data_IF_993906087006
#
_entry.id   IF_993906087006
#
_cell.length_a   1.000
_cell.length_b   1.000
_cell.length_c   1.000
_cell.angle_alpha   90.00
_cell.angle_beta   90.00
_cell.angle_gamma   90.00
#
_symmetry.space_group_name_H-M   'P 1'
#
loop_
_entity.id
_entity.type
_entity.pdbx_description
1 polymer ?
#
# COMPACT_ATOMS: atom_id res chain seq x y z
N UNK A 1 8.30 -6.73 -20.70
CA UNK A 1 8.28 -6.78 -18.75
C UNK A 1 7.41 -5.54 -18.87
N UNK A 2 6.79 -5.73 -17.85
CA UNK A 2 5.86 -4.41 -16.90
C UNK A 2 6.63 -3.72 -16.09
N UNK A 3 6.20 -2.66 -16.04
CA UNK A 3 6.66 -1.19 -15.42
C UNK A 3 5.70 -0.62 -14.45
N UNK A 4 5.87 -1.07 -13.43
CA UNK A 4 4.83 -0.50 -12.36
C UNK A 4 5.45 0.54 -11.55
N UNK A 5 5.04 2.23 -10.92
CA UNK A 5 5.77 2.55 -10.45
C UNK A 5 5.74 3.22 -8.54
N UNK A 6 4.27 2.97 -8.73
CA UNK A 6 4.36 3.45 -7.37
C UNK A 6 2.91 2.21 -6.81
N UNK A 7 2.76 2.28 -5.90
CA UNK A 7 1.62 1.47 -4.70
C UNK A 7 0.25 2.44 -4.97
N UNK A 8 -0.61 2.81 -5.71
CA UNK A 8 -1.71 3.60 -5.95
C UNK A 8 -2.98 3.69 -4.61
N UNK A 9 -3.13 2.26 -4.79
CA UNK A 9 -4.41 2.68 -3.70
C UNK A 9 -4.01 0.74 -2.72
N UNK A 10 -5.04 0.97 -1.68
CA UNK A 10 -5.47 -0.53 -1.20
C UNK A 10 -6.72 -0.40 -0.67
N UNK A 11 -7.72 -1.52 -0.51
CA UNK A 11 -9.06 -1.49 -0.68
C UNK A 11 -9.19 -2.51 0.71
N UNK A 12 -9.90 -2.26 1.51
CA UNK A 12 -9.91 -2.80 2.95
C UNK A 12 -11.95 -3.58 2.97
N UNK A 13 -11.83 -4.69 3.01
CA UNK A 13 -13.01 -4.97 3.67
C UNK A 13 -13.54 -4.65 5.33
N UNK A 14 -14.63 -4.54 5.88
CA UNK A 14 -14.50 -3.97 6.99
C UNK A 14 -16.19 -4.70 7.56
N UNK A 15 -15.96 -4.67 9.23
CA UNK A 15 -17.03 -5.20 9.33
C UNK A 15 -17.78 -3.98 10.29
N UNK A 16 -16.82 -3.04 10.86
CA UNK A 16 -17.57 -1.86 11.35
C UNK A 16 -16.89 -0.10 10.27
N UNK A 17 -17.38 -0.25 9.32
CA UNK A 17 -17.67 0.45 8.19
C UNK A 17 -17.61 1.79 8.74
N UNK A 18 -18.53 2.42 9.51
CA UNK A 18 -18.04 3.70 10.31
C UNK A 18 -16.69 4.22 11.37
N UNK A 19 -16.70 3.18 11.67
CA UNK A 19 -15.70 3.30 12.47
C UNK A 19 -14.25 3.38 11.97
N UNK A 20 -13.84 2.37 11.36
CA UNK A 20 -12.82 2.56 10.31
C UNK A 20 -12.83 3.56 9.13
N UNK A 21 -14.12 4.46 8.88
CA UNK A 21 -14.35 4.96 8.14
C UNK A 21 -13.89 7.01 9.02
N UNK A 22 -14.30 6.98 10.25
CA UNK A 22 -13.91 7.73 10.75
C UNK A 22 -12.17 8.20 11.46
N UNK A 23 -11.52 6.93 11.63
CA UNK A 23 -10.31 6.64 11.66
C UNK A 23 -9.41 7.16 10.48
N UNK A 24 -10.13 6.87 9.42
CA UNK A 24 -9.22 7.23 8.10
C UNK A 24 -9.39 8.73 7.80
N UNK A 25 -10.47 9.37 8.43
CA UNK A 25 -10.63 10.34 8.08
C UNK A 25 -9.99 11.39 9.26
N UNK A 26 -10.62 11.23 10.61
CA UNK A 26 -10.20 11.83 11.94
C UNK A 26 -8.67 12.07 12.44
N UNK A 27 -8.12 10.30 12.33
CA UNK A 27 -7.15 10.24 13.24
C UNK A 27 -5.97 10.47 12.26
N UNK A 28 -5.92 9.45 10.79
CA UNK A 28 -4.76 9.35 9.60
C UNK A 28 -5.16 10.93 9.18
N UNK A 29 -6.21 11.44 8.71
CA UNK A 29 -6.36 12.23 8.17
C UNK A 29 -6.65 12.67 6.58
N UNK A 30 -6.70 11.93 6.36
CA UNK A 30 -7.13 11.50 5.14
C UNK A 30 -8.84 12.18 4.51
N UNK A 31 -8.75 13.00 3.23
CA UNK A 31 -9.82 13.23 2.50
C UNK A 31 -10.78 12.22 2.21
N UNK A 32 -12.24 12.57 2.64
CA UNK A 32 -13.18 11.59 2.09
C UNK A 32 -13.24 12.08 0.47
N UNK A 33 -13.21 11.29 -0.65
CA UNK A 33 -13.27 11.88 -2.08
C UNK A 33 -14.26 11.06 -2.40
N UNK A 34 -15.11 10.21 -1.89
CA UNK A 34 -16.47 9.55 -2.34
C UNK A 34 -17.18 8.87 -1.12
N UNK A 35 -18.41 8.32 -1.06
CA UNK A 35 -18.62 7.97 -0.05
C UNK A 35 -19.98 7.54 -0.83
N UNK A 36 -20.47 6.08 -0.46
CA UNK A 36 -21.89 5.57 -0.53
C UNK A 36 -22.28 4.79 1.04
N UNK A 37 -23.12 4.15 1.09
CA UNK A 37 -23.97 3.08 1.81
C UNK A 37 -23.06 2.30 2.26
N UNK A 38 -21.90 1.44 1.12
CA UNK A 38 -20.96 0.75 1.62
C UNK A 38 -19.85 0.78 1.33
N UNK A 39 -19.10 1.63 1.11
CA UNK A 39 -17.98 2.54 -0.12
C UNK A 39 -17.76 3.51 0.59
N UNK A 40 -16.41 4.02 0.56
CA UNK A 40 -15.75 5.58 1.37
C UNK A 40 -14.19 5.19 0.68
N UNK A 41 -14.20 6.37 0.20
CA UNK A 41 -12.78 6.75 -0.74
C UNK A 41 -12.21 7.65 0.05
N UNK A 42 -10.25 7.72 0.36
CA UNK A 42 -9.58 8.42 1.14
C UNK A 42 -8.26 8.75 0.52
N UNK A 43 -8.32 10.36 0.44
CA UNK A 43 -6.78 10.32 -0.26
C UNK A 43 -5.90 11.08 0.69
N UNK A 44 -4.96 10.67 0.83
CA UNK A 44 -3.51 11.51 1.24
C UNK A 44 -3.09 12.70 0.19
N UNK A 45 -3.40 12.47 -1.11
CA UNK A 45 -2.75 13.80 -1.81
C UNK A 45 -4.22 13.86 -2.99
N UNK A 46 -3.53 14.79 -3.87
CA UNK A 46 -4.43 15.18 -5.23
C UNK A 46 -4.87 13.77 -5.64
N UNK A 47 -4.51 12.57 -5.71
CA UNK A 47 -5.17 11.44 -6.25
C UNK A 47 -6.30 11.13 -5.88
N UNK A 48 -7.54 10.68 -6.58
CA UNK A 48 -9.05 10.22 -6.25
C UNK A 48 -9.23 9.44 -4.76
N UNK A 49 -7.86 8.95 -4.56
CA UNK A 49 -7.78 7.64 -3.40
C UNK A 49 -6.56 7.41 -3.25
N UNK A 50 -5.99 6.96 -2.04
CA UNK A 50 -5.25 5.76 -1.60
C UNK A 50 -5.81 4.52 -0.59
N UNK A 51 -6.84 4.95 -0.11
CA UNK A 51 -7.46 3.81 0.84
C UNK A 51 -8.95 4.14 0.19
N UNK A 52 -9.52 2.55 0.32
CA UNK A 52 -10.82 2.21 -0.14
C UNK A 52 -11.07 1.25 1.16
N UNK A 53 -12.26 1.62 1.86
CA UNK A 53 -12.88 0.65 2.44
C UNK A 53 -14.00 0.34 1.73
N UNK A 54 -14.70 -1.16 2.26
CA UNK A 54 -16.01 -1.72 2.18
C UNK A 54 -16.86 -2.47 2.50
N UNK A 55 -18.09 -2.14 3.19
CA UNK A 55 -18.89 -2.93 4.22
C UNK A 55 -18.48 -4.21 3.84
N UNK A 56 -18.12 -5.19 4.95
CA UNK A 56 -18.56 -6.54 4.66
C UNK A 56 -18.90 -7.51 5.65
N UNK A 57 -18.91 -8.77 5.84
CA UNK A 57 -18.72 -9.90 6.84
C UNK A 57 -17.97 -9.57 7.76
N UNK A 58 -16.64 -9.76 6.66
CA UNK A 58 -15.35 -10.12 7.41
C UNK A 58 -14.38 -8.68 7.34
N UNK A 59 -13.09 -8.41 8.03
CA UNK A 59 -12.23 -7.52 7.97
C UNK A 59 -10.78 -8.26 6.63
N UNK A 60 -10.20 -7.68 6.44
CA UNK A 60 -9.12 -7.76 5.72
C UNK A 60 -9.04 -7.19 4.24
N UNK A 61 -7.21 -7.09 3.91
CA UNK A 61 -6.86 -6.55 2.76
C UNK A 61 -7.97 -7.25 1.47
N UNK A 62 -8.48 -6.42 0.25
CA UNK A 62 -9.14 -6.91 -0.33
C UNK A 62 -8.52 -6.86 -1.81
N UNK A 63 -8.09 -5.31 -2.26
CA UNK A 63 -7.14 -5.42 -3.38
C UNK A 63 -5.95 -4.28 -3.34
N UNK A 64 -5.15 -4.70 -4.32
CA UNK A 64 -3.90 -3.74 -3.44
C UNK A 64 -3.62 -3.00 -5.42
N UNK A 65 -3.59 -1.65 -5.74
CA UNK A 65 -3.63 -1.31 -6.57
C UNK A 65 -1.96 -0.83 -7.03
N UNK A 66 -1.78 -1.21 -8.31
CA UNK A 66 -0.71 -0.81 -9.01
C UNK A 66 -0.59 0.08 -9.87
N UNK A 67 0.36 1.34 -10.01
CA UNK A 67 -0.12 2.11 -11.01
C UNK A 67 1.17 1.79 -11.85
N UNK A 68 0.63 1.47 -13.01
CA UNK A 68 1.69 1.64 -14.88
C UNK A 68 2.28 2.49 -14.81
N UNK A 69 3.64 2.67 -15.47
CA UNK A 69 4.49 3.74 -16.04
C UNK A 69 3.28 4.07 -17.44
N UNK A 70 3.20 5.01 -17.20
CA UNK A 70 2.43 6.38 -18.24
C UNK A 70 2.67 5.95 -19.43
N UNK A 71 3.95 4.87 -20.28
CA UNK A 71 3.56 3.88 -21.86
C UNK A 71 3.31 3.45 -21.83
N UNK A 72 2.62 2.15 -20.85
CA UNK A 72 1.96 0.96 -20.80
C UNK A 72 0.69 0.92 -20.39
N UNK A 73 -0.41 0.87 -21.55
CA UNK A 73 -1.96 0.72 -21.56
C UNK A 73 -1.96 -0.30 -20.33
N UNK A 74 -3.52 -0.45 -19.70
CA UNK A 74 -4.32 -1.55 -19.21
C UNK A 74 -4.22 -2.86 -20.25
N UNK A 75 -4.86 -2.99 -21.45
CA UNK A 75 -4.61 -3.72 -22.77
C UNK A 75 -3.30 -4.24 -22.72
N UNK A 76 -2.34 -3.78 -22.68
CA UNK A 76 -0.93 -4.32 -22.87
C UNK A 76 -0.93 -4.88 -21.80
N UNK A 77 -0.64 -4.60 -20.97
CA UNK A 77 -0.20 -5.18 -19.45
C UNK A 77 -0.86 -6.33 -19.42
N UNK A 78 -2.21 -6.22 -19.31
CA UNK A 78 -3.46 -7.57 -19.59
C UNK A 78 -2.73 -8.88 -20.47
N UNK A 79 -2.84 -8.46 -21.50
CA UNK A 79 -2.31 -9.06 -22.58
C UNK A 79 -1.06 -9.77 -22.70
N UNK A 80 0.07 -8.95 -21.95
CA UNK A 80 1.64 -9.42 -21.14
C UNK A 80 1.31 -10.89 -20.62
N UNK A 81 0.35 -10.57 -19.15
CA UNK A 81 0.63 -11.26 -17.64
C UNK A 81 -0.56 -12.54 -18.58
N UNK A 82 -1.30 -12.68 -19.20
CA UNK A 82 -2.09 -13.01 -19.62
C UNK A 82 -1.01 -14.73 -20.76
N UNK A 83 -0.39 -13.96 -21.79
CA UNK A 83 1.01 -14.58 -22.51
C UNK A 83 1.97 -15.43 -21.25
N UNK A 84 2.05 -14.41 -20.31
CA UNK A 84 3.18 -15.24 -19.13
C UNK A 84 2.15 -16.14 -18.21
N UNK A 85 0.65 -16.62 -18.59
CA UNK A 85 0.04 -17.58 -17.97
C UNK A 85 -0.65 -17.21 -16.81
N UNK A 86 -0.80 -15.62 -16.46
CA UNK A 86 -1.02 -15.33 -15.37
C UNK A 86 -2.74 -14.75 -15.96
N UNK A 87 -3.93 -15.17 -15.32
CA UNK A 87 -5.31 -14.63 -16.10
C UNK A 87 -5.57 -13.96 -15.27
N UNK A 88 -6.07 -12.47 -16.57
CA UNK A 88 -6.10 -11.27 -16.22
C UNK A 88 -7.33 -10.90 -17.21
N UNK A 89 -7.90 -10.07 -16.41
CA UNK A 89 -9.28 -9.19 -17.09
C UNK A 89 -8.62 -8.19 -17.22
N UNK A 90 -9.21 -7.47 -18.15
CA UNK A 90 -9.51 -5.59 -18.28
C UNK A 90 -10.96 -5.68 -17.98
N UNK A 91 -11.10 -4.11 -17.01
CA UNK A 91 -12.22 -3.99 -16.35
C UNK A 91 -12.28 -2.03 -16.54
N UNK A 92 -13.33 -1.91 -17.26
CA UNK A 92 -13.62 -0.41 -17.43
C UNK A 92 -14.90 -0.36 -16.51
N UNK A 93 -15.11 1.34 -15.84
CA UNK A 93 -15.96 1.25 -14.98
C UNK A 93 -15.93 1.01 -13.83
N UNK A 94 -14.95 0.40 -13.41
CA UNK A 94 -14.68 -0.82 -12.40
C UNK A 94 -14.79 -0.12 -11.08
N UNK A 95 -14.72 1.33 -10.92
CA UNK A 95 -14.49 1.86 -9.65
C UNK A 95 -14.66 2.99 -10.04
N UNK A 96 -15.10 4.01 -9.14
CA UNK A 96 -14.74 5.54 -8.96
C UNK A 96 -13.47 5.59 -8.73
N UNK A 97 -13.15 6.98 -9.71
CA UNK A 97 -11.90 7.40 -10.32
C UNK A 97 -10.69 6.75 -10.93
N UNK A 98 -11.01 5.05 -11.51
CA UNK A 98 -10.26 4.63 -11.76
C UNK A 98 -11.16 4.33 -13.07
N UNK A 99 -10.94 4.84 -14.36
CA UNK A 99 -11.49 4.47 -15.20
C UNK A 99 -11.65 3.25 -16.06
N UNK A 100 -10.22 2.89 -15.75
CA UNK A 100 -10.01 1.12 -16.56
C UNK A 100 -8.90 0.63 -15.86
N UNK A 101 -8.80 -0.55 -15.75
CA UNK A 101 -8.00 -1.48 -15.20
C UNK A 101 -7.65 -3.28 -15.13
N UNK A 102 -6.49 -3.31 -14.86
CA UNK A 102 -6.58 -5.11 -15.46
C UNK A 102 -6.77 -5.67 -13.99
N UNK A 103 -6.99 -6.58 -14.03
CA UNK A 103 -7.05 -7.63 -12.24
C UNK A 103 -6.70 -8.84 -12.87
N UNK A 104 -6.13 -9.22 -12.15
CA UNK A 104 -5.48 -10.90 -11.67
C UNK A 104 -5.41 -11.13 -10.17
N UNK A 105 -5.64 -12.40 -9.94
CA UNK A 105 -5.22 -12.97 -8.45
C UNK A 105 -3.69 -13.48 -8.47
N UNK A 106 -2.84 -13.13 -7.51
CA UNK A 106 -1.32 -13.43 -7.33
C UNK A 106 -1.40 -14.91 -6.50
N UNK A 107 -0.14 -15.64 -6.61
CA UNK A 107 -0.14 -16.68 -6.22
C UNK A 107 -0.05 -17.18 -4.63
N UNK A 108 -0.45 -16.13 -3.71
CA UNK A 108 -1.00 -16.11 -2.42
C UNK A 108 -2.46 -15.58 -2.17
N UNK A 109 -3.08 -15.13 -3.21
CA UNK A 109 -4.49 -15.04 -3.22
C UNK A 109 -4.79 -13.37 -3.19
N UNK A 110 -4.02 -12.55 -2.95
CA UNK A 110 -4.51 -11.47 -3.10
C UNK A 110 -4.61 -10.54 -4.50
N UNK A 111 -5.54 -10.17 -4.58
CA UNK A 111 -6.17 -9.35 -6.00
C UNK A 111 -5.18 -7.94 -6.07
N UNK A 112 -4.54 -8.06 -7.42
CA UNK A 112 -4.03 -7.08 -7.60
C UNK A 112 -4.79 -6.58 -9.07
N UNK A 113 -4.66 -5.03 -8.74
CA UNK A 113 -5.26 -3.79 -9.98
C UNK A 113 -3.99 -3.72 -10.43
N UNK A 114 -4.09 -3.65 -11.80
CA UNK A 114 -3.25 -2.48 -12.91
C UNK A 114 -4.33 -1.46 -13.33
N UNK A 115 -3.48 -0.48 -13.17
CA UNK A 115 -4.26 0.72 -13.67
C UNK A 115 -3.07 1.81 -14.16
N UNK A 116 -3.53 2.78 -15.09
CA UNK A 116 -2.46 3.58 -16.10
C UNK A 116 -3.25 4.94 -15.51
N UNK A 117 -4.38 5.03 -15.57
CA UNK A 117 -4.74 6.44 -15.04
C UNK A 117 -5.42 6.33 -13.90
N UNK A 118 -5.26 7.61 -12.61
CA UNK A 118 -6.78 8.05 -11.79
C UNK A 118 -7.07 9.58 -12.06
N UNK A 119 -8.29 9.55 -11.56
CA UNK A 119 -8.64 10.93 -11.20
C UNK A 119 -8.18 11.81 -10.69
N UNK A 120 -8.04 13.19 -10.84
CA UNK A 120 -7.50 13.80 -9.76
C UNK A 120 -8.80 14.06 -8.42
N UNK A 121 -9.09 14.33 -7.02
CA UNK A 121 -10.06 14.60 -6.01
C UNK A 121 -9.95 15.84 -6.56
N UNK A 122 -12.02 15.52 -7.01
CA UNK A 122 -12.54 17.06 -7.16
C UNK A 122 -12.53 17.97 -6.44
N UNK A 123 -12.59 17.84 -5.06
CA UNK A 123 -11.83 19.24 -4.14
C UNK A 123 -10.44 19.57 -3.58
N UNK A 124 -9.39 18.66 -4.46
CA UNK A 124 -8.36 18.75 -3.66
C UNK A 124 -8.18 18.06 -1.93
N UNK A 125 -7.46 17.67 -1.71
CA UNK A 125 -7.09 17.20 -0.09
C UNK A 125 -6.72 18.11 0.84
N UNK A 126 -7.37 18.21 2.00
CA UNK A 126 -7.49 18.69 3.25
C UNK A 126 -6.58 17.90 4.15
N UNK A 127 -5.50 19.17 4.68
CA UNK A 127 -4.57 18.17 5.45
C UNK A 127 -5.24 18.29 7.28
N UNK A 128 -5.94 17.03 7.54
CA UNK A 128 -5.78 17.03 8.95
C UNK A 128 -5.38 16.36 10.07
N UNK A 129 -5.58 16.11 11.43
CA UNK A 129 -4.58 15.26 11.94
C UNK A 129 -3.08 14.94 11.99
N UNK A 130 -2.85 13.41 11.52
CA UNK A 130 -1.28 13.14 11.34
C UNK A 130 -1.20 13.51 9.79
N UNK A 131 -2.05 13.28 8.99
CA UNK A 131 -1.57 13.68 7.75
C UNK A 131 -0.32 13.48 7.07
N UNK A 132 -0.34 12.24 6.84
CA UNK A 132 0.65 11.84 6.60
C UNK A 132 0.56 12.17 4.69
N UNK A 133 2.42 11.85 4.05
CA UNK A 133 2.32 12.64 2.56
C UNK A 133 1.89 11.97 1.38
N UNK A 134 2.06 10.55 1.91
CA UNK A 134 1.62 9.39 1.02
C UNK A 134 1.26 7.94 1.60
N UNK A 135 0.54 7.06 1.40
CA UNK A 135 1.07 5.37 0.99
C UNK A 135 2.65 5.39 0.83
N UNK A 136 2.94 4.98 1.99
CA UNK A 136 4.54 4.22 1.31
C UNK A 136 4.65 3.11 0.97
N UNK A 137 4.35 2.29 2.19
CA UNK A 137 4.43 0.91 1.30
C UNK A 137 3.91 0.04 2.08
N UNK A 138 3.29 -1.32 1.37
CA UNK A 138 2.40 -2.44 2.07
C UNK A 138 3.31 -3.79 2.21
N UNK A 139 3.11 -4.34 3.71
CA UNK A 139 3.63 -5.69 3.32
C UNK A 139 2.96 -6.89 3.91
N UNK A 140 3.24 -7.46 3.21
CA UNK A 140 2.15 -8.96 2.89
C UNK A 140 2.91 -10.17 3.34
N UNK A 141 1.86 -10.85 3.85
CA UNK A 141 1.96 -12.40 4.46
C UNK A 141 1.94 -13.45 3.35
N UNK A 142 3.04 -14.22 2.78
CA UNK A 142 2.92 -14.54 1.64
C UNK A 142 3.74 -16.32 2.52
N UNK A 143 3.78 -17.46 1.46
CA UNK A 143 3.77 -18.49 1.91
C UNK A 143 5.17 -18.64 2.01
N UNK A 144 5.74 -17.90 0.81
CA UNK A 144 7.28 -17.93 -0.13
C UNK A 144 7.69 -16.46 -0.17
N UNK A 145 8.61 -15.64 0.67
CA UNK A 145 9.00 -14.72 0.27
C UNK A 145 9.80 -14.72 -0.99
N UNK A 146 10.24 -15.54 -1.15
CA UNK A 146 11.17 -15.46 -2.45
C UNK A 146 10.73 -15.90 -3.79
N UNK A 147 9.67 -17.03 -3.91
CA UNK A 147 8.64 -16.87 -4.89
C UNK A 147 8.18 -15.76 -4.95
N UNK A 148 7.37 -14.74 -4.45
CA UNK A 148 6.41 -13.68 -4.24
C UNK A 148 7.73 -12.76 -4.61
N UNK A 149 8.97 -12.66 -4.52
CA UNK A 149 10.25 -11.37 -4.69
C UNK A 149 10.46 -11.88 -6.31
N UNK A 150 10.34 -13.14 -6.89
CA UNK A 150 10.39 -13.54 -8.41
C UNK A 150 9.44 -13.27 -9.39
N UNK A 151 7.89 -13.36 -8.38
CA UNK A 151 6.49 -12.97 -9.32
C UNK A 151 6.88 -11.71 -9.55
N UNK A 152 6.53 -10.90 -8.28
CA UNK A 152 6.49 -9.52 -8.43
C UNK A 152 7.78 -8.93 -9.09
N UNK A 153 9.00 -9.76 -9.30
CA UNK A 153 10.41 -9.03 -10.31
C UNK A 153 9.30 -8.80 -11.92
N UNK A 154 8.32 -9.69 -12.39
CA UNK A 154 7.62 -9.79 -13.79
C UNK A 154 7.14 -8.37 -14.16
N UNK A 155 6.60 -7.63 -12.69
CA UNK A 155 5.78 -6.71 -12.88
C UNK A 155 6.66 -5.53 -12.46
N UNK A 156 8.06 -5.29 -12.76
CA UNK A 156 8.90 -4.36 -12.74
C UNK A 156 9.44 -4.35 -11.44
N UNK A 157 9.09 -4.46 -10.28
CA UNK A 157 9.65 -4.46 -8.97
C UNK A 157 11.18 -4.95 -9.20
N UNK A 158 12.02 -4.33 -8.20
CA UNK A 158 13.85 -4.45 -8.28
C UNK A 158 13.45 -5.13 -6.55
N UNK A 159 14.34 -6.48 -6.29
CA UNK A 159 14.51 -6.22 -4.90
C UNK A 159 15.27 -5.55 -4.15
N UNK A 160 15.28 -5.04 -2.87
CA UNK A 160 15.88 -3.38 -2.45
C UNK A 160 17.21 -4.40 -1.59
N UNK A 161 16.32 -5.82 -0.75
CA UNK A 161 16.88 -5.70 1.00
C UNK A 161 16.39 -7.22 0.81
N UNK A 162 17.12 -7.47 2.52
CA UNK A 162 16.60 -9.05 2.70
C UNK A 162 16.55 -8.60 4.40
N UNK A 163 15.36 -9.20 5.02
CA UNK A 163 16.21 -9.75 6.44
C UNK A 163 16.17 -11.65 6.31
N UNK A 164 17.11 -12.17 6.53
CA UNK A 164 17.45 -13.51 6.23
C UNK A 164 17.45 -13.83 5.05
N UNK A 165 15.90 -14.74 5.06
CA UNK A 165 15.45 -15.22 4.11
C UNK A 165 14.03 -15.57 4.06
N UNK A 166 13.27 -14.57 5.10
CA UNK A 166 12.21 -15.19 5.16
C UNK A 166 11.40 -13.54 4.60
N UNK A 167 12.68 -12.55 4.75
CA UNK A 167 11.55 -11.27 4.75
C UNK A 167 12.23 -10.14 3.57
N UNK A 168 11.68 -10.59 2.49
CA UNK A 168 12.33 -9.17 1.14
C UNK A 168 11.47 -8.37 0.79
N UNK A 169 12.28 -7.36 0.72
CA UNK A 169 11.52 -5.67 0.50
C UNK A 169 11.83 -5.79 -1.28
N UNK A 170 11.19 -4.95 -1.90
CA UNK A 170 10.82 -4.80 -3.22
C UNK A 170 10.15 -3.22 -3.42
N UNK A 171 11.37 -2.58 -4.79
CA UNK A 171 10.54 -1.40 -4.88
C UNK A 171 10.16 -0.90 -6.39
N UNK A 172 9.60 -0.30 -6.65
CA UNK A 172 9.50 -0.09 -8.36
C UNK A 172 9.74 1.46 -8.88
N UNK A 173 10.12 2.28 -7.40
CA UNK A 173 10.65 3.98 -8.08
C UNK A 173 12.07 3.90 -7.19
N UNK A 174 11.81 5.28 -6.65
CA UNK A 174 12.90 5.56 -5.56
C UNK A 174 13.07 5.58 -4.24
N UNK A 175 11.81 5.25 -3.69
CA UNK A 175 11.40 4.55 -2.52
C UNK A 175 12.67 3.25 -2.22
N UNK A 176 13.07 3.40 -0.79
CA UNK A 176 13.68 1.89 -0.22
C UNK A 176 13.07 0.50 -1.12
N UNK A 177 11.43 0.37 -0.54
CA UNK A 177 10.18 -0.28 -0.73
C UNK A 177 9.14 0.42 -0.66
N UNK A 178 8.50 -0.60 -1.10
CA UNK A 178 7.00 -0.17 -1.82
C UNK A 178 6.06 -1.53 -1.81
N UNK A 179 6.93 -3.02 -1.58
CA UNK A 179 6.37 -4.03 -1.24
C UNK A 179 6.95 -4.56 -0.60
N UNK A 180 6.96 -5.25 0.51
CA UNK A 180 7.41 -6.24 1.21
C UNK A 180 6.46 -7.56 1.44
N UNK A 181 7.33 -9.06 1.24
CA UNK A 181 6.79 -10.09 1.63
C UNK A 181 7.60 -10.95 2.81
N UNK A 182 7.02 -11.24 4.12
CA UNK A 182 7.29 -11.83 5.10
C UNK A 182 6.67 -13.19 5.16
N UNK A 183 7.72 -13.99 4.89
CA UNK A 183 6.97 -15.12 4.87
C UNK A 183 6.32 -15.96 6.26
N UNK A 184 5.29 -16.02 6.46
CA UNK A 184 4.33 -16.93 6.86
C UNK A 184 3.09 -18.01 6.63
N UNK A 185 3.64 -18.73 6.34
CA UNK A 185 2.49 -19.87 5.47
C UNK A 185 1.20 -19.89 6.32
N UNK A 186 0.90 -19.76 7.78
CA UNK A 186 -0.49 -20.30 8.33
C UNK A 186 -1.32 -18.57 7.55
N UNK A 187 -0.58 -18.10 7.41
CA UNK A 187 -1.31 -16.45 7.34
C UNK A 187 -1.30 -15.92 6.26
N UNK A 188 -0.84 -16.54 4.91
CA UNK A 188 -0.75 -16.34 3.71
C UNK A 188 -2.00 -15.75 3.29
N UNK A 189 -1.80 -14.81 2.31
CA UNK A 189 -3.05 -13.84 1.96
C UNK A 189 -3.65 -12.69 3.05
N UNK A 190 -2.71 -12.53 4.13
CA UNK A 190 -2.87 -11.57 4.96
C UNK A 190 -2.09 -10.38 5.05
N UNK A 191 -2.63 -9.29 5.23
CA UNK A 191 -1.45 -7.87 5.50
C UNK A 191 -0.82 -8.23 6.57
N UNK A 192 0.92 -7.63 6.61
CA UNK A 192 1.57 -7.65 7.60
C UNK A 192 1.23 -6.17 8.47
N UNK A 193 0.87 -5.56 7.63
CA UNK A 193 1.13 -3.82 7.83
C UNK A 193 0.82 -3.03 6.74
N UNK A 194 0.88 -2.05 6.83
CA UNK A 194 0.25 -0.80 5.88
C UNK A 194 0.97 0.66 6.34
N UNK A 195 2.19 0.78 5.91
CA UNK A 195 2.94 1.94 6.11
C UNK A 195 2.86 3.72 5.49
N UNK A 196 2.80 4.16 6.00
CA UNK A 196 1.96 5.62 5.69
C UNK A 196 3.76 6.92 6.46
N UNK A 197 3.88 7.26 4.91
CA UNK A 197 5.23 8.00 5.24
C UNK A 197 4.94 9.48 5.82
N UNK A 198 5.54 10.12 6.51
CA UNK A 198 5.36 11.51 7.26
C UNK A 198 6.59 11.98 7.07
N UNK A 199 6.53 13.71 6.84
CA UNK A 199 7.83 14.42 6.45
C UNK A 199 8.80 14.32 7.09
N UNK A 200 9.03 14.15 8.29
CA UNK A 200 10.29 13.96 8.67
C UNK A 200 10.17 13.80 11.12
N UNK A 201 11.37 13.46 11.25
CA UNK A 201 11.06 13.36 12.53
C UNK A 201 10.41 14.31 13.69
N UNK A 202 10.51 14.88 13.44
CA UNK A 202 9.23 16.09 14.19
C UNK A 202 7.86 15.50 14.02
N UNK A 203 7.08 15.12 12.60
CA UNK A 203 5.57 15.36 12.41
C UNK A 203 5.35 14.14 13.25
N UNK A 204 6.57 12.65 13.12
CA UNK A 204 6.28 11.57 13.96
C UNK A 204 6.34 12.13 15.35
N UNK A 205 7.44 12.59 15.98
CA UNK A 205 6.71 12.90 17.45
C UNK A 205 6.02 13.85 17.34
N UNK A 206 5.60 14.96 16.68
CA UNK A 206 3.74 14.85 16.78
C UNK A 206 2.74 14.16 16.69
N UNK A 207 2.87 12.89 15.50
CA UNK A 207 1.50 12.19 15.58
C UNK A 207 2.02 11.20 16.76
N UNK A 208 3.11 11.04 17.65
CA UNK A 208 2.89 9.97 18.99
C UNK A 208 2.17 10.95 20.05
N UNK A 209 2.31 12.30 19.86
CA UNK A 209 1.51 12.76 20.70
C UNK A 209 -0.26 12.31 20.65
N UNK A 210 -0.64 13.48 19.22
CA UNK A 210 -1.82 12.96 18.65
C UNK A 210 -2.37 11.54 18.78
N UNK A 211 -2.13 10.55 18.66
CA UNK A 211 -2.37 9.37 18.86
C UNK A 211 -2.28 8.89 20.51
N UNK A 212 -1.42 9.39 21.09
CA UNK A 212 -1.34 9.57 22.88
C UNK A 212 -2.77 10.36 23.44
N UNK A 213 -2.74 11.28 22.61
CA UNK A 213 -4.42 11.92 23.16
C UNK A 213 -5.97 11.18 22.72
N UNK A 214 -5.65 10.34 21.57
CA UNK A 214 -6.90 9.85 20.98
C UNK A 214 -6.85 8.38 21.65
N UNK A 215 -5.60 8.17 23.00
CA UNK A 215 -5.98 7.24 23.75
C UNK A 215 -6.07 5.75 22.42
N UNK A 216 -5.31 6.08 21.18
CA UNK A 216 -4.59 4.96 20.46
C UNK A 216 -3.14 4.50 20.79
N UNK A 217 -3.01 3.11 21.69
CA UNK A 217 -1.59 2.61 22.16
C UNK A 217 -0.73 2.78 20.80
N UNK A 218 0.41 2.67 21.36
CA UNK A 218 1.62 2.28 20.29
C UNK A 218 2.10 0.81 20.69
N UNK A 219 1.83 0.23 19.54
CA UNK A 219 2.40 -1.18 19.43
C UNK A 219 3.77 -1.72 19.29
N UNK A 220 4.54 -0.71 18.85
CA UNK A 220 6.11 -0.65 18.62
C UNK A 220 6.88 1.05 18.11
N UNK A 221 7.83 0.75 18.95
CA UNK A 221 8.73 2.06 18.12
C UNK A 221 8.47 4.13 19.21
N UNK A 222 9.25 4.54 18.90
CA UNK A 222 9.49 4.94 17.27
C UNK A 222 11.12 4.42 17.82
N UNK A 223 11.24 3.72 16.53
CA UNK A 223 13.31 2.79 16.41
C UNK A 223 13.46 3.05 15.23
N UNK A 224 14.70 3.14 14.71
CA UNK A 224 15.45 2.67 13.70
C UNK A 224 15.06 1.41 13.13
N UNK A 225 14.72 1.14 12.02
CA UNK A 225 14.72 -0.07 11.09
C UNK A 225 16.17 -0.29 10.80
N UNK A 226 16.55 -1.51 10.47
CA UNK A 226 18.01 -2.11 10.00
C UNK A 226 17.65 -2.16 8.32
N UNK A 227 16.85 -2.52 8.00
CA UNK A 227 16.32 -2.63 6.19
C UNK A 227 16.07 -1.03 6.02
N UNK A 228 16.22 -0.54 4.89
CA UNK A 228 15.58 0.94 4.50
C UNK A 228 16.15 1.98 5.75
N UNK A 229 16.58 1.89 6.93
CA UNK A 229 17.04 2.91 7.78
C UNK A 229 15.89 3.82 7.94
N UNK A 230 14.34 3.50 7.93
CA UNK A 230 13.50 4.09 8.54
C UNK A 230 13.57 4.38 9.56
N UNK A 231 12.69 5.43 10.34
CA UNK A 231 12.68 5.36 12.25
C UNK A 231 10.71 5.42 11.94
N UNK A 232 10.53 4.41 12.82
CA UNK A 232 9.02 3.94 12.42
C UNK A 232 8.43 3.48 13.76
N UNK A 233 6.87 3.89 13.69
CA UNK A 233 6.34 3.43 15.29
C UNK A 233 5.02 2.86 13.95
N UNK A 234 4.46 1.39 15.04
CA UNK A 234 2.67 1.16 15.06
C UNK A 234 2.38 0.84 15.82
N UNK A 235 0.96 1.26 15.38
CA UNK A 235 -0.55 0.52 15.91
C UNK A 235 -1.25 0.00 15.55
N UNK A 236 -2.46 -0.08 15.73
CA UNK A 236 -3.56 -0.58 15.21
C UNK A 236 -4.65 0.01 15.20
N UNK A 237 -5.16 0.06 13.77
CA UNK A 237 -6.65 0.45 13.36
C UNK A 237 -7.56 0.23 13.95
N UNK A 238 -8.38 0.43 14.34
CA UNK A 238 -10.06 -0.40 14.54
C UNK A 238 -10.17 -1.62 14.27
N UNK A 239 -10.11 -2.33 13.18
CA UNK A 239 -9.89 -3.55 12.42
C UNK A 239 -9.32 -4.75 12.92
N UNK A 240 -7.73 -3.97 13.65
CA UNK A 240 -6.67 -4.71 14.40
C UNK A 240 -5.82 -4.54 13.13
N UNK A 241 -5.53 -4.05 12.17
CA UNK A 241 -4.62 -3.93 10.99
C UNK A 241 -3.68 -3.18 11.47
N UNK A 242 -2.01 -3.71 11.37
CA UNK A 242 -1.32 -2.98 11.47
C UNK A 242 -1.10 -1.80 11.18
N UNK A 243 -0.61 -0.74 11.51
CA UNK A 243 -0.27 0.34 10.45
C UNK A 243 0.90 1.15 11.24
N UNK A 244 1.55 1.51 10.09
CA UNK A 244 3.30 1.76 10.21
C UNK A 244 2.77 3.60 9.99
N UNK A 245 3.66 4.28 10.80
CA UNK A 245 3.94 5.63 10.66
C UNK A 245 5.52 5.48 10.81
N UNK A 246 5.74 6.06 9.48
CA UNK A 246 7.31 6.37 9.06
C UNK A 246 7.98 7.41 8.59
N UNK A 247 9.46 7.74 8.39
CA UNK A 247 10.28 8.97 8.04
C UNK A 247 11.47 8.37 8.01
N UNK A 248 12.48 8.72 6.67
CA UNK A 248 13.61 8.84 6.92
C UNK A 248 14.53 7.54 6.09
N UNK A 249 13.55 7.05 5.70
CA UNK A 249 13.49 5.86 4.66
C UNK A 249 14.69 6.12 3.31
N UNK A 250 15.82 5.32 3.56
CA UNK A 250 16.67 5.27 2.23
C UNK A 250 15.80 5.77 0.94
N UNK A 251 16.84 6.28 0.16
CA UNK A 251 16.04 6.82 -1.15
C UNK A 251 17.05 5.90 -1.70
N UNK A 252 16.11 4.77 -2.60
CA UNK A 252 17.06 3.91 -3.81
C UNK A 252 17.06 4.72 -5.41
N UNK A 253 18.46 4.81 -5.88
CA UNK A 253 18.71 5.24 -6.58
C UNK A 253 19.62 4.35 -7.76
N UNK A 254 18.39 3.62 -8.59
CA UNK A 254 18.75 2.32 -9.57
C UNK A 254 20.33 2.39 -9.67
N UNK A 255 21.08 3.51 -10.71
CA UNK A 255 21.74 3.41 -11.29
C UNK A 255 23.34 3.70 -10.20
N UNK A 256 23.25 3.76 -8.53
CA UNK A 256 24.03 3.92 -7.63
C UNK A 256 24.01 2.53 -7.39
N UNK A 257 22.94 2.40 -6.79
CA UNK A 257 22.91 1.07 -6.33
C UNK A 257 23.21 -0.35 -6.63
N UNK A 258 24.11 -1.28 -6.39
CA UNK A 258 24.73 -2.43 -6.90
C UNK A 258 24.77 -3.17 -5.35
N UNK A 259 23.89 -2.78 -4.81
CA UNK A 259 23.67 -3.89 -3.78
C UNK A 259 23.36 -5.14 -4.34
N UNK A 260 24.61 -5.86 -4.22
CA UNK A 260 25.03 -7.47 -4.30
C UNK A 260 24.65 -7.75 -2.73
N UNK A 261 23.39 -9.09 -1.93
CA UNK A 261 23.58 -9.20 -0.99
C UNK A 261 24.69 -10.03 -0.33
#
# INVERSE_FOLDING_TARGET
MLKVFRLGYVDFVTKDFEKLSEYYSEIIGFSKTFESHESAYFSSSTDHHNIALHASHFTGIQRIGLQLHADISVQDAAKWLNNEGINTTVKTEARPGVPELAEFTDQDGYIIQLFSSMEVAASGFIRNSIAPNKVGHLSLRVKDAKRSVEFYKLLGFTNTDWIETFFGFMTCNSDHHVLNFCTSPEKAGEMHHLAFELRDYSHLAASLDFLGKHEIPILWGPSRHGAGHNIATYHHDPDGNVIELFTDADVYIRELNRFEP
#
